data_IF_744198088302
#
_entry.id   IF_744198088302
#
_cell.length_a   1.000
_cell.length_b   1.000
_cell.length_c   1.000
_cell.angle_alpha   90.00
_cell.angle_beta   90.00
_cell.angle_gamma   90.00
#
_symmetry.space_group_name_H-M   'P 1'
#
loop_
_entity.id
_entity.type
_entity.pdbx_description
1 polymer ?
#
# COMPACT_ATOMS: atom_id res chain seq x y z
N UNK A 1 43.45 -17.25 -1.45
CA UNK A 1 43.33 -16.27 -2.60
C UNK A 1 41.80 -16.51 -3.16
N UNK A 2 41.84 -18.00 -3.42
CA UNK A 2 40.21 -19.06 -3.96
C UNK A 2 39.22 -18.43 -3.18
N UNK A 3 39.54 -18.47 -1.72
CA UNK A 3 38.10 -18.36 -1.16
C UNK A 3 37.32 -16.68 -1.19
N UNK A 4 38.64 -15.55 -1.42
CA UNK A 4 38.41 -14.57 -1.28
C UNK A 4 37.41 -13.68 -2.84
N UNK A 5 37.90 -14.70 -3.82
CA UNK A 5 37.74 -14.11 -5.15
C UNK A 5 36.67 -14.93 -5.21
N UNK A 6 35.67 -16.01 -4.37
CA UNK A 6 34.29 -16.56 -4.31
C UNK A 6 33.23 -15.77 -3.55
N UNK A 7 33.94 -15.02 -2.36
CA UNK A 7 33.21 -14.07 -1.56
C UNK A 7 32.85 -13.23 -2.19
N UNK A 8 33.72 -12.39 -3.21
CA UNK A 8 33.79 -11.48 -4.36
C UNK A 8 32.23 -11.63 -5.07
N UNK A 9 32.61 -12.79 -5.73
CA UNK A 9 31.23 -13.13 -6.74
C UNK A 9 30.55 -13.45 -6.49
N UNK A 10 30.11 -14.16 -5.60
CA UNK A 10 28.98 -14.19 -4.74
C UNK A 10 28.04 -12.86 -4.35
N UNK A 11 28.77 -11.63 -3.78
CA UNK A 11 28.39 -10.70 -3.58
C UNK A 11 27.79 -9.76 -4.61
N UNK A 12 28.63 -10.04 -5.74
CA UNK A 12 28.23 -9.40 -6.84
C UNK A 12 27.20 -9.90 -7.84
N UNK A 13 26.81 -10.89 -7.36
CA UNK A 13 25.45 -12.10 -8.13
C UNK A 13 24.27 -11.51 -7.01
N UNK A 14 24.00 -11.18 -5.66
CA UNK A 14 23.44 -10.31 -4.81
C UNK A 14 22.71 -9.17 -5.54
N UNK A 15 24.02 -8.31 -5.46
CA UNK A 15 23.57 -6.77 -5.86
C UNK A 15 23.15 -6.77 -7.09
N UNK A 16 23.25 -7.77 -8.57
CA UNK A 16 22.64 -7.37 -9.67
C UNK A 16 21.40 -8.21 -9.39
N UNK A 17 20.80 -9.16 -8.40
CA UNK A 17 19.23 -9.48 -8.21
C UNK A 17 18.30 -8.43 -7.83
N UNK A 18 19.12 -7.66 -6.60
CA UNK A 18 18.09 -6.38 -6.14
C UNK A 18 18.15 -5.38 -7.12
N UNK A 19 19.27 -4.86 -8.11
CA UNK A 19 19.12 -3.84 -9.18
C UNK A 19 17.40 -4.19 -10.06
N UNK A 20 17.74 -5.74 -10.62
CA UNK A 20 16.22 -5.62 -11.87
C UNK A 20 14.67 -5.56 -11.17
N UNK A 21 15.17 -5.96 -9.73
CA UNK A 21 13.52 -5.51 -8.82
C UNK A 21 13.22 -4.52 -8.66
N UNK A 22 14.16 -3.37 -8.53
CA UNK A 22 13.86 -2.13 -8.07
C UNK A 22 13.17 -1.38 -9.77
N UNK A 23 13.68 -1.98 -10.82
CA UNK A 23 13.53 -1.48 -11.99
C UNK A 23 12.38 -1.89 -12.46
N UNK A 24 11.15 -2.64 -12.20
CA UNK A 24 9.72 -2.77 -12.46
C UNK A 24 9.52 -1.80 -11.79
N UNK A 25 9.49 -1.97 -9.94
CA UNK A 25 8.60 -1.16 -9.28
C UNK A 25 8.63 0.52 -9.94
N UNK A 26 9.82 0.86 -10.33
CA UNK A 26 10.41 2.29 -10.24
C UNK A 26 9.99 2.37 -11.94
N UNK A 27 9.53 1.65 -12.91
CA UNK A 27 8.83 1.97 -14.32
C UNK A 27 7.62 1.94 -14.10
N UNK A 28 6.98 0.73 -12.68
CA UNK A 28 5.42 0.96 -12.80
C UNK A 28 5.15 1.96 -12.10
N UNK A 29 5.65 2.93 -11.01
CA UNK A 29 5.72 3.90 -10.57
C UNK A 29 5.42 5.40 -11.39
N UNK A 30 6.24 5.22 -12.73
CA UNK A 30 6.12 6.60 -13.66
C UNK A 30 5.04 5.89 -14.32
N UNK A 31 4.95 4.84 -14.99
CA UNK A 31 3.96 4.62 -15.73
C UNK A 31 2.02 5.01 -14.98
N UNK A 32 2.21 4.93 -13.71
CA UNK A 32 0.99 4.80 -13.19
C UNK A 32 1.04 6.96 -12.45
N UNK A 33 1.99 7.44 -12.80
CA UNK A 33 1.90 9.09 -12.59
C UNK A 33 1.46 9.64 -13.64
N UNK A 34 2.36 8.87 -14.79
CA UNK A 34 1.38 9.10 -16.26
C UNK A 34 -0.11 8.60 -16.81
N UNK A 35 -0.41 7.98 -15.71
CA UNK A 35 -1.98 8.09 -15.73
C UNK A 35 -2.40 6.45 -16.82
N UNK A 36 -1.35 5.67 -17.20
CA UNK A 36 -1.32 4.45 -17.69
C UNK A 36 -1.14 3.28 -16.88
N UNK A 37 -2.64 3.42 -16.49
CA UNK A 37 -2.44 2.57 -15.07
C UNK A 37 -2.32 1.03 -15.47
N UNK A 38 -2.98 0.53 -16.92
CA UNK A 38 -2.82 -0.89 -16.97
C UNK A 38 -1.55 -2.00 -17.12
N UNK A 39 -0.79 -0.63 -17.94
CA UNK A 39 0.83 -0.75 -17.71
C UNK A 39 1.13 -1.10 -16.62
N UNK A 40 1.10 0.39 -15.94
CA UNK A 40 1.73 0.07 -14.28
C UNK A 40 1.26 -1.19 -13.34
N UNK A 41 -0.39 -1.23 -13.80
CA UNK A 41 -0.89 -2.79 -12.92
C UNK A 41 -0.12 -4.12 -13.03
N UNK A 42 0.51 -4.50 -14.75
CA UNK A 42 0.99 -5.22 -15.16
C UNK A 42 2.48 -5.26 -14.63
N UNK A 43 3.37 -4.00 -14.48
CA UNK A 43 4.62 -3.71 -13.91
C UNK A 43 4.61 -4.34 -12.79
N UNK A 44 3.57 -3.84 -11.47
CA UNK A 44 3.55 -3.88 -10.30
C UNK A 44 3.35 -5.21 -10.19
N UNK A 45 2.50 -6.14 -10.94
CA UNK A 45 2.67 -7.02 -10.18
C UNK A 45 3.56 -8.38 -10.90
N UNK A 46 4.30 -7.92 -12.15
CA UNK A 46 5.54 -8.35 -12.62
C UNK A 46 6.84 -8.37 -11.23
N UNK A 47 6.43 -7.53 -10.77
CA UNK A 47 7.64 -6.86 -9.27
C UNK A 47 7.50 -7.69 -8.25
N UNK A 48 5.56 -8.18 -7.91
CA UNK A 48 5.82 -9.00 -7.04
C UNK A 48 6.20 -10.17 -7.00
N UNK A 49 6.05 -10.85 -8.66
CA UNK A 49 6.47 -12.11 -8.57
C UNK A 49 8.45 -12.10 -8.36
N UNK A 50 9.10 -11.26 -8.32
CA UNK A 50 9.95 -10.86 -8.19
C UNK A 50 10.49 -10.83 -6.62
N UNK A 51 9.93 -9.84 -6.24
CA UNK A 51 9.85 -9.69 -5.06
C UNK A 51 8.22 -9.65 -4.33
N UNK A 52 7.87 -10.78 -3.56
CA UNK A 52 6.57 -11.08 -2.79
C UNK A 52 6.31 -10.23 -1.80
N UNK A 53 7.71 -9.58 -1.53
CA UNK A 53 7.12 -9.11 -0.16
C UNK A 53 7.84 -7.18 0.11
N UNK A 54 7.78 -6.82 -1.20
CA UNK A 54 7.42 -5.51 -1.97
C UNK A 54 6.42 -5.15 -1.31
N UNK A 55 5.96 -4.12 -0.11
CA UNK A 55 4.42 -3.85 0.04
C UNK A 55 4.03 -2.85 -0.45
N UNK A 56 4.95 -2.11 -1.46
CA UNK A 56 4.80 -0.54 -1.91
C UNK A 56 4.09 -0.95 -3.36
N UNK A 57 4.51 -2.41 -4.00
CA UNK A 57 3.64 -2.58 -5.71
C UNK A 57 2.31 -3.20 -5.14
N UNK A 58 1.87 -3.64 -3.68
CA UNK A 58 0.44 -4.04 -3.49
C UNK A 58 -0.45 -2.56 -2.97
N UNK A 59 0.34 -1.61 -2.47
CA UNK A 59 -0.26 -0.25 -2.35
C UNK A 59 -0.74 0.01 -3.87
N UNK A 60 0.42 0.27 -4.61
CA UNK A 60 -0.19 0.76 -6.28
C UNK A 60 -1.09 -0.15 -6.86
N UNK A 61 -1.03 -1.07 -6.73
CA UNK A 61 -2.31 -2.00 -7.37
C UNK A 61 -3.44 -1.46 -6.40
N UNK A 62 -3.62 -1.68 -5.13
CA UNK A 62 -4.62 -0.75 -4.23
C UNK A 62 -5.13 0.15 -4.94
N UNK A 63 -4.42 1.38 -5.17
CA UNK A 63 -4.62 2.17 -5.66
C UNK A 63 -5.06 1.93 -7.02
N UNK A 64 -4.49 1.29 -8.01
CA UNK A 64 -5.27 1.08 -9.26
C UNK A 64 -6.74 0.61 -9.12
N UNK A 65 -6.82 -0.52 -8.38
CA UNK A 65 -8.20 -0.97 -8.08
C UNK A 65 -9.26 -0.06 -7.73
N UNK A 66 -8.62 0.69 -6.94
CA UNK A 66 -10.03 1.71 -6.68
C UNK A 66 -10.23 3.04 -7.43
N UNK A 67 -8.97 3.17 -8.67
CA UNK A 67 -9.58 3.38 -10.29
C UNK A 67 -10.44 2.93 -10.89
N UNK A 68 -10.82 1.68 -10.54
CA UNK A 68 -10.92 0.20 -11.41
C UNK A 68 -12.61 0.37 -10.74
N UNK A 69 -13.05 0.59 -9.70
CA UNK A 69 -14.05 0.36 -8.18
C UNK A 69 -13.79 -0.47 -8.03
N UNK A 70 -12.85 -1.32 -8.37
CA UNK A 70 -13.08 -2.91 -7.68
C UNK A 70 -12.50 -3.03 -6.07
N UNK A 71 -13.56 -2.79 -5.58
CA UNK A 71 -12.85 -2.52 -4.03
C UNK A 71 -12.60 -3.73 -3.45
N UNK A 72 -12.91 -4.92 -3.67
CA UNK A 72 -12.81 -6.36 -3.06
C UNK A 72 -11.25 -6.28 -3.37
N UNK A 73 -10.67 -6.14 -4.31
CA UNK A 73 -9.47 -6.19 -4.98
C UNK A 73 -8.59 -5.12 -4.37
N UNK A 74 -9.53 -3.39 -4.21
CA UNK A 74 -8.08 -2.58 -3.72
C UNK A 74 -8.28 -2.89 -1.80
N UNK A 75 -9.24 -3.50 -0.87
CA UNK A 75 -8.95 -3.88 0.00
C UNK A 75 -8.12 -5.48 0.12
N UNK A 76 -8.32 -5.88 -0.37
CA UNK A 76 -7.12 -7.30 -0.60
C UNK A 76 -5.77 -6.88 -0.26
N UNK A 77 -5.32 -6.09 -1.58
CA UNK A 77 -4.26 -5.36 -1.53
C UNK A 77 -3.87 -4.44 -0.62
N UNK A 78 -4.37 -3.81 0.61
CA UNK A 78 -4.09 -3.08 1.69
C UNK A 78 -3.98 -4.07 2.26
N UNK A 79 -4.68 -4.89 2.94
CA UNK A 79 -4.26 -5.70 3.77
C UNK A 79 -2.91 -6.51 3.33
N UNK A 80 -2.62 -7.08 2.42
CA UNK A 80 -1.11 -7.25 2.19
C UNK A 80 -0.50 -6.64 2.58
N UNK A 81 -0.36 -4.90 2.12
CA UNK A 81 0.54 -4.20 2.16
C UNK A 81 0.65 -3.59 3.98
N UNK A 82 -0.43 -4.23 4.48
CA UNK A 82 -0.33 -3.79 6.01
C UNK A 82 0.21 -4.79 6.43
N UNK A 83 -0.32 -6.23 6.11
CA UNK A 83 1.10 -7.07 6.65
C UNK A 83 2.27 -7.06 6.40
N UNK A 84 2.88 -6.66 5.13
CA UNK A 84 4.34 -6.77 5.22
C UNK A 84 5.14 -5.24 5.44
N UNK A 85 4.07 -4.16 5.76
CA UNK A 85 4.67 -3.08 6.19
C UNK A 85 3.32 -2.32 6.92
N UNK A 86 3.38 -3.20 8.67
CA UNK A 86 1.88 -2.22 9.43
C UNK A 86 2.09 -0.73 9.72
N UNK A 87 3.02 -0.41 9.42
CA UNK A 87 3.08 1.33 9.99
C UNK A 87 3.03 2.04 8.42
N UNK A 88 2.33 1.81 7.63
CA UNK A 88 1.80 2.04 5.77
C UNK A 88 0.93 2.77 6.11
N UNK A 89 1.35 4.00 6.82
CA UNK A 89 -0.17 5.13 6.89
C UNK A 89 -1.08 5.52 5.86
N UNK A 90 -0.84 5.28 4.38
CA UNK A 90 -1.49 5.23 3.04
C UNK A 90 -2.51 4.18 3.30
N UNK A 91 -2.10 2.86 3.39
CA UNK A 91 -2.82 2.01 3.52
C UNK A 91 -3.61 1.63 4.72
N UNK A 92 -3.24 2.31 5.61
CA UNK A 92 -4.65 2.26 6.76
C UNK A 92 -5.62 3.34 6.71
N UNK A 93 -5.22 4.74 6.10
CA UNK A 93 -5.73 5.68 5.75
C UNK A 93 -6.94 5.04 3.92
N UNK A 94 -6.88 4.84 3.17
CA UNK A 94 -7.58 3.88 2.03
C UNK A 94 -8.28 3.13 3.13
N UNK A 95 -7.87 2.29 3.82
CA UNK A 95 -9.22 1.25 4.79
C UNK A 95 -10.08 1.62 5.74
N UNK A 96 -9.82 2.77 5.99
CA UNK A 96 -10.23 3.71 6.58
C UNK A 96 -11.56 3.91 5.70
N UNK A 97 -11.46 4.55 4.72
CA UNK A 97 -12.17 5.31 3.77
C UNK A 97 -13.13 4.29 3.38
N UNK A 98 -12.77 2.70 2.88
CA UNK A 98 -13.49 1.72 2.58
C UNK A 98 -14.55 1.54 3.48
N UNK A 99 -14.11 1.20 4.80
CA UNK A 99 -14.85 1.00 6.17
C UNK A 99 -16.11 1.83 6.28
N UNK A 100 -15.49 2.95 6.45
CA UNK A 100 -16.68 4.52 6.39
C UNK A 100 -17.66 4.62 4.88
N UNK A 101 -17.27 4.34 3.68
CA UNK A 101 -18.31 3.82 2.47
C UNK A 101 -19.36 3.01 2.94
N UNK A 102 -18.91 1.92 3.80
CA UNK A 102 -19.66 0.44 3.84
C UNK A 102 -20.55 0.59 5.15
N UNK A 103 -19.92 1.71 5.49
CA UNK A 103 -20.96 2.07 6.81
C UNK A 103 -20.46 0.92 8.30
N UNK A 104 -19.15 0.52 8.64
CA UNK A 104 -18.85 -0.18 8.77
C UNK A 104 -17.53 0.31 9.93
N UNK A 105 -18.53 1.63 11.20
CA UNK A 105 -17.83 2.82 12.00
C UNK A 105 -17.35 2.08 12.85
N UNK A 106 -17.11 0.61 13.35
CA UNK A 106 -16.42 0.54 14.88
C UNK A 106 -14.94 -0.22 14.22
N UNK A 107 -15.01 -1.03 12.59
CA UNK A 107 -13.85 -1.14 12.38
C UNK A 107 -13.39 0.27 11.91
N UNK A 108 -13.52 1.32 10.97
CA UNK A 108 -13.07 2.95 10.95
C UNK A 108 -12.20 3.16 12.07
N UNK A 109 -13.40 2.85 13.35
CA UNK A 109 -12.68 3.81 14.91
C UNK A 109 -11.39 2.97 14.99
N UNK A 110 -11.30 1.48 14.68
CA UNK A 110 -10.60 0.96 15.04
C UNK A 110 -9.05 1.54 13.95
N UNK A 111 -8.76 1.27 13.09
CA UNK A 111 -7.91 1.31 12.15
C UNK A 111 -7.66 3.00 12.81
N UNK A 112 -8.77 3.99 12.57
CA UNK A 112 -8.15 5.40 12.78
C UNK A 112 -7.59 5.89 14.26
N UNK A 113 -7.74 5.11 15.41
CA UNK A 113 -6.44 5.25 16.28
C UNK A 113 -5.30 4.46 15.93
N UNK A 114 -5.17 3.45 15.11
CA UNK A 114 -3.70 3.23 14.70
C UNK A 114 -3.37 3.78 13.74
N UNK A 115 -3.95 4.85 13.25
CA UNK A 115 -3.78 5.68 12.23
C UNK A 115 -3.22 6.86 13.19
N UNK A 116 -3.97 7.60 13.74
CA UNK A 116 -3.26 8.64 14.72
C UNK A 116 -2.13 8.54 15.14
N UNK A 117 -1.37 7.04 15.99
CA UNK A 117 0.15 6.38 16.45
C UNK A 117 0.54 6.34 15.52
N UNK A 118 0.48 6.38 14.15
CA UNK A 118 1.40 6.19 13.15
C UNK A 118 1.44 7.45 12.21
N UNK A 119 0.49 8.22 11.97
CA UNK A 119 1.15 9.57 10.70
C UNK A 119 1.90 10.01 10.98
N UNK A 120 2.51 9.99 10.16
CA UNK A 120 3.63 11.40 9.73
C UNK A 120 3.32 12.50 8.55
N UNK A 121 2.83 11.84 7.73
CA UNK A 121 2.62 12.54 6.45
C UNK A 121 1.02 13.15 6.32
N UNK A 122 0.16 12.09 6.84
CA UNK A 122 -1.29 12.18 6.51
C UNK A 122 -2.05 12.42 7.91
N UNK A 123 -1.41 12.96 8.98
CA UNK A 123 -2.37 13.01 10.10
C UNK A 123 -3.03 14.76 10.06
N UNK A 124 -2.84 15.29 8.45
CA UNK A 124 -3.95 16.49 8.54
C UNK A 124 -5.32 15.92 7.74
N UNK A 125 -5.10 14.61 7.72
CA UNK A 125 -6.49 13.95 7.49
C UNK A 125 -7.37 13.18 8.61
N UNK A 126 -7.10 13.69 9.41
CA UNK A 126 -7.93 13.10 10.69
C UNK A 126 -8.70 14.14 11.59
N UNK A 127 -8.75 15.12 11.50
CA UNK A 127 -10.11 16.05 11.21
C UNK A 127 -10.92 15.37 10.69
N UNK A 128 -10.64 15.08 9.51
CA UNK A 128 -11.55 14.97 8.12
C UNK A 128 -12.62 13.53 8.49
N UNK A 129 -11.50 12.53 9.01
CA UNK A 129 -12.01 10.74 9.40
C UNK A 129 -12.68 11.47 10.49
N UNK A 130 -12.68 11.90 11.77
CA UNK A 130 -13.25 11.98 12.87
C UNK A 130 -14.20 12.80 12.85
N UNK A 131 -14.66 14.21 11.49
CA UNK A 131 -16.14 14.72 11.55
C UNK A 131 -16.82 13.47 11.02
N UNK A 132 -16.09 12.72 10.00
CA UNK A 132 -17.40 11.67 9.33
C UNK A 132 -17.63 10.72 10.87
N UNK A 133 -16.98 10.12 11.24
CA UNK A 133 -17.37 9.16 12.65
C UNK A 133 -18.19 10.22 13.40
N UNK A 134 -18.21 11.76 13.71
CA UNK A 134 -18.89 12.02 14.11
C UNK A 134 -20.83 12.53 14.29
N UNK A 135 -20.71 12.45 12.51
CA UNK A 135 -21.64 12.59 11.80
C UNK A 135 -22.50 11.78 11.85
N UNK A 136 -21.77 9.92 12.27
CA UNK A 136 -22.89 8.78 12.34
C UNK A 136 -23.23 8.94 13.55
N UNK A 137 -22.19 9.20 14.76
CA UNK A 137 -22.83 8.96 16.15
C UNK A 137 -23.89 9.77 16.70
N UNK A 138 -24.09 10.85 15.36
CA UNK A 138 -25.32 11.91 15.67
C UNK A 138 -26.65 10.90 15.22
N UNK A 139 -26.01 10.31 13.79
CA UNK A 139 -27.50 9.56 13.03
C UNK A 139 -28.11 8.66 14.21
N UNK A 140 -27.59 7.57 14.44
CA UNK A 140 -27.34 6.11 15.29
C UNK A 140 -28.17 6.97 16.80
N UNK A 141 -28.41 8.15 16.92
CA UNK A 141 -28.70 8.12 18.21
C UNK A 141 -30.51 9.00 18.08
N UNK A 142 -30.90 9.52 17.18
CA UNK A 142 -31.81 9.97 16.52
C UNK A 142 -32.89 8.86 16.18
#
# INVERSE_FOLDING_TARGET
MIIRIFIIILTMLFFHAQAKENKFFNQAKKLYEEKKYQDAKFLFQKNIVYDPKHASSYLYLAKIFKIEEEEAKEEKNLNTTLLLDPQNEEAIYLLIDIELKRSNFSKAKELNSNFKKICSTLCSKLSSIENRLKEFDKKDAS
#
